data_IF_690299802488
#
_entry.id   IF_690299802488
#
_cell.length_a   1.000
_cell.length_b   1.000
_cell.length_c   1.000
_cell.angle_alpha   90.00
_cell.angle_beta   90.00
_cell.angle_gamma   90.00
#
_symmetry.space_group_name_H-M   'P 1'
#
loop_
_entity.id
_entity.type
_entity.pdbx_description
1 polymer ?
#
# COMPACT_ATOMS: atom_id res chain seq x y z
N UNK A 1 -14.24 -3.13 5.74
CA UNK A 1 -12.83 -2.07 4.82
C UNK A 1 -12.42 -1.04 5.96
N UNK A 2 -11.42 -1.25 6.15
CA UNK A 2 -10.98 0.04 6.94
C UNK A 2 -10.13 1.10 6.22
N UNK A 3 -10.30 1.91 5.64
CA UNK A 3 -9.59 3.48 5.16
C UNK A 3 -8.93 3.61 5.80
N UNK A 4 -9.01 3.89 7.13
CA UNK A 4 -8.24 4.42 8.12
C UNK A 4 -6.96 3.64 8.48
N UNK A 5 -6.94 2.16 8.00
CA UNK A 5 -5.69 1.26 8.46
C UNK A 5 -4.85 1.64 7.39
N UNK A 6 -5.55 1.72 6.43
CA UNK A 6 -4.28 1.68 4.63
C UNK A 6 -4.22 3.22 4.83
N UNK A 7 -4.89 4.53 5.25
CA UNK A 7 -4.52 5.88 5.07
C UNK A 7 -3.31 5.81 6.18
N UNK A 8 -3.87 5.06 7.78
CA UNK A 8 -2.34 5.40 8.49
C UNK A 8 -1.34 4.44 8.13
N UNK A 9 -1.61 3.52 7.74
CA UNK A 9 0.02 2.79 6.96
C UNK A 9 1.04 3.42 6.09
N UNK A 10 0.09 4.25 4.78
CA UNK A 10 0.85 5.35 4.00
C UNK A 10 1.08 6.53 4.92
N UNK A 11 0.64 6.59 5.74
CA UNK A 11 1.33 7.94 6.47
C UNK A 11 2.36 7.81 7.12
N UNK A 12 2.44 6.44 8.10
CA UNK A 12 3.49 5.98 9.05
C UNK A 12 5.04 5.86 7.87
N UNK A 13 4.84 4.86 7.02
CA UNK A 13 5.69 4.70 5.98
C UNK A 13 6.33 5.85 5.56
N UNK A 14 5.57 6.72 5.26
CA UNK A 14 6.01 7.97 4.70
C UNK A 14 7.11 8.59 5.61
N UNK A 15 6.35 8.58 7.10
CA UNK A 15 6.93 9.75 8.15
C UNK A 15 7.59 9.47 9.05
N UNK A 16 7.13 7.52 9.36
CA UNK A 16 8.04 6.80 11.03
C UNK A 16 9.23 6.04 10.36
N UNK A 17 10.36 7.31 11.22
CA UNK A 17 11.61 6.77 10.95
C UNK A 17 11.99 5.24 10.91
N UNK A 18 12.68 4.30 9.78
CA UNK A 18 13.30 2.83 9.86
C UNK A 18 11.77 1.56 9.57
N UNK A 19 10.80 3.17 9.57
CA UNK A 19 9.03 1.70 9.13
C UNK A 19 9.50 1.35 7.62
N UNK A 20 10.12 2.24 6.67
CA UNK A 20 9.91 1.79 5.31
C UNK A 20 11.18 0.59 5.43
N UNK A 21 12.28 1.03 5.98
CA UNK A 21 13.29 -0.52 5.60
C UNK A 21 12.53 -1.93 6.53
N UNK A 22 11.99 -1.95 7.74
CA UNK A 22 11.41 -3.00 8.53
C UNK A 22 10.26 -3.56 7.27
N UNK A 23 9.51 -2.70 6.77
CA UNK A 23 8.72 -3.55 6.00
C UNK A 23 9.34 -3.96 4.61
N UNK A 24 9.92 -3.06 4.04
CA UNK A 24 10.94 -3.79 2.92
C UNK A 24 11.54 -5.31 3.12
N UNK A 25 12.05 -5.45 4.62
CA UNK A 25 12.81 -6.81 5.06
C UNK A 25 11.41 -7.66 5.47
N UNK A 26 10.03 -7.36 6.35
CA UNK A 26 9.07 -8.17 6.29
C UNK A 26 7.97 -7.13 6.69
N UNK A 27 7.13 -7.47 5.59
CA UNK A 27 5.92 -6.81 5.63
C UNK A 27 4.74 -7.67 6.60
N UNK A 28 5.50 -8.96 6.71
CA UNK A 28 4.18 -9.81 7.75
C UNK A 28 4.63 -9.53 9.08
N UNK A 29 5.57 -8.92 9.44
CA UNK A 29 5.82 -8.26 10.68
C UNK A 29 4.78 -6.96 11.04
N UNK A 30 5.38 -6.37 10.05
CA UNK A 30 4.60 -5.18 10.28
C UNK A 30 2.93 -4.57 10.45
N UNK A 31 2.29 -5.44 9.31
CA UNK A 31 0.97 -5.40 8.80
C UNK A 31 -0.03 -5.56 9.57
N UNK A 32 0.31 -6.31 11.39
CA UNK A 32 -0.59 -7.11 12.11
C UNK A 32 -0.53 -5.75 12.60
N UNK A 33 0.75 -4.78 13.06
CA UNK A 33 -0.15 -3.59 13.87
C UNK A 33 -1.05 -2.25 12.92
N UNK A 34 -1.19 -2.60 11.44
CA UNK A 34 -2.57 -1.97 11.27
C UNK A 34 -3.85 -3.00 11.23
N UNK A 35 -4.75 -1.99 11.56
CA UNK A 35 -6.24 -2.72 11.09
C UNK A 35 -6.79 -2.66 9.90
N UNK A 36 -6.24 -3.75 9.12
CA UNK A 36 -6.38 -4.16 7.80
C UNK A 36 -6.99 -5.61 7.88
N UNK A 37 -7.76 -5.68 6.83
CA UNK A 37 -8.24 -7.19 6.72
C UNK A 37 -7.41 -8.02 5.69
N UNK A 38 -7.61 -9.40 5.51
CA UNK A 38 -6.43 -10.12 5.01
C UNK A 38 -6.28 -10.03 3.47
N UNK A 39 -6.92 -9.37 2.45
CA UNK A 39 -7.52 -8.83 1.28
C UNK A 39 -6.12 -7.63 1.22
N UNK A 40 -6.88 -6.72 2.12
CA UNK A 40 -6.11 -5.26 2.27
C UNK A 40 -4.41 -5.51 2.45
N UNK A 41 -4.05 -6.47 3.76
CA UNK A 41 -2.65 -6.78 3.42
C UNK A 41 -2.40 -7.40 2.52
N UNK A 42 -2.98 -8.60 1.62
CA UNK A 42 -2.32 -9.20 0.20
C UNK A 42 -2.32 -8.12 -0.85
N UNK A 43 -3.35 -7.19 -0.86
CA UNK A 43 -3.09 -5.85 -1.87
C UNK A 43 -1.53 -5.09 -1.76
N UNK A 44 -1.14 -4.87 -0.08
CA UNK A 44 -0.34 -4.43 0.03
C UNK A 44 1.02 -5.04 -0.66
N UNK A 45 0.81 -6.15 0.21
CA UNK A 45 2.10 -7.00 0.38
C UNK A 45 2.53 -6.88 -1.59
N UNK A 46 1.41 -7.27 -2.72
CA UNK A 46 1.99 -7.61 -3.99
C UNK A 46 1.75 -6.04 -4.78
N UNK A 47 1.33 -4.97 -3.68
CA UNK A 47 1.12 -3.87 -4.74
C UNK A 47 0.50 -3.65 -5.73
N UNK A 48 -0.70 -4.30 -5.22
CA UNK A 48 -2.04 -4.04 -5.94
C UNK A 48 -3.00 -2.90 -6.16
N UNK A 49 -2.33 -1.85 -6.65
CA UNK A 49 -2.47 -0.68 -6.70
C UNK A 49 -4.01 -0.39 -7.08
N UNK A 50 -4.72 -1.24 -8.28
CA UNK A 50 -5.62 -1.03 -8.59
C UNK A 50 -6.79 -1.33 -7.32
N UNK A 51 -6.29 -2.66 -7.04
CA UNK A 51 -7.40 -3.37 -5.90
C UNK A 51 -7.64 -2.29 -5.02
N UNK A 52 -6.75 -1.78 -4.46
CA UNK A 52 -6.63 -0.52 -3.60
C UNK A 52 -7.28 0.65 -3.71
N UNK A 53 -7.02 0.82 -4.99
CA UNK A 53 -7.75 2.32 -5.38
C UNK A 53 -9.63 1.39 -5.90
N UNK A 54 -9.76 0.81 -5.71
CA UNK A 54 -11.26 0.03 -5.85
C UNK A 54 -11.79 -0.32 -4.90
N UNK A 55 -10.60 -0.42 -4.10
CA UNK A 55 -11.56 -1.01 -2.14
C UNK A 55 -11.54 0.59 -2.01
N UNK A 56 -11.50 1.78 -2.67
CA UNK A 56 -11.81 3.31 -1.81
C UNK A 56 -10.58 3.73 -1.35
N UNK A 57 -9.29 3.50 -1.40
CA UNK A 57 -8.17 3.81 -0.66
C UNK A 57 -8.05 5.62 -1.48
N UNK A 58 -8.31 6.75 -0.92
CA UNK A 58 -7.51 7.99 -1.60
C UNK A 58 -6.06 7.72 -2.81
N UNK A 59 -6.37 8.36 -3.95
CA UNK A 59 -5.72 8.42 -4.58
C UNK A 59 -4.43 8.85 -4.48
N UNK A 60 -4.10 10.20 -3.46
CA UNK A 60 -2.77 10.60 -3.25
C UNK A 60 -2.45 9.75 -2.29
N UNK A 61 -3.23 9.48 -1.14
CA UNK A 61 -2.64 8.53 -0.29
C UNK A 61 -2.09 7.49 -1.24
N UNK A 62 -2.66 6.98 -1.85
CA UNK A 62 -2.30 5.63 -3.04
C UNK A 62 -0.77 5.74 -3.45
N UNK A 63 -1.01 6.85 -4.34
CA UNK A 63 0.55 7.20 -5.15
C UNK A 63 1.01 7.09 -3.92
N UNK A 64 1.45 8.03 -2.45
CA UNK A 64 2.27 8.15 -1.67
C UNK A 64 2.36 7.09 -0.98
N UNK A 65 2.06 5.57 -0.94
CA UNK A 65 2.36 4.35 -0.54
C UNK A 65 2.89 3.53 -1.28
N UNK A 66 2.95 3.59 -3.12
CA UNK A 66 3.08 2.82 -3.72
C UNK A 66 4.53 3.33 -3.97
N UNK A 67 4.58 4.76 -4.25
CA UNK A 67 5.99 5.51 -4.43
C UNK A 67 7.30 5.29 -3.14
N UNK A 68 6.48 5.30 -1.84
CA UNK A 68 7.36 4.62 -0.81
C UNK A 68 7.32 3.03 -1.17
N UNK A 69 7.17 2.49 -1.23
CA UNK A 69 6.69 0.65 -1.66
C UNK A 69 8.04 0.61 -3.50
N UNK A 70 8.19 2.09 -3.61
CA UNK A 70 9.03 1.66 -4.83
C UNK A 70 8.62 1.25 -6.43
N UNK A 71 6.84 1.48 -6.14
CA UNK A 71 6.36 1.66 -8.07
C UNK A 71 6.44 2.56 -7.97
N UNK A 72 6.63 2.59 -9.48
CA UNK A 72 6.54 3.96 -10.39
C UNK A 72 5.26 4.10 -11.11
N UNK A 73 5.24 5.92 -10.91
CA UNK A 73 3.71 6.18 -11.06
C UNK A 73 3.51 5.63 -12.03
N UNK A 74 4.31 4.79 -13.32
CA UNK A 74 3.20 4.80 -14.90
C UNK A 74 3.01 3.00 -14.56
N UNK A 75 3.88 2.48 -13.53
CA UNK A 75 3.13 0.71 -13.36
C UNK A 75 1.86 1.18 -12.31
N UNK A 76 1.52 1.78 -11.81
CA UNK A 76 0.50 2.02 -11.10
C UNK A 76 -0.52 1.94 -11.62
N UNK A 77 -1.28 1.77 -12.59
CA UNK A 77 -2.47 2.16 -13.44
C UNK A 77 -2.91 1.36 -14.47
N UNK A 78 -1.44 0.54 -14.79
CA UNK A 78 -1.40 -0.41 -15.64
C UNK A 78 -2.38 -1.83 -15.37
N UNK A 79 -3.91 -1.82 -15.34
CA UNK A 79 -4.41 -2.55 -15.70
C UNK A 79 -5.37 -2.26 -17.09
N UNK A 80 -4.86 -2.75 -18.19
CA UNK A 80 -5.86 -2.28 -19.37
C UNK A 80 -4.78 -2.50 -20.81
N UNK A 81 -3.19 -3.21 -20.66
CA UNK A 81 -3.32 -3.76 -22.24
C UNK A 81 -2.63 -5.08 -21.57
N UNK A 82 -3.40 -5.84 -21.76
CA UNK A 82 -3.22 -7.14 -22.66
C UNK A 82 -3.89 -7.58 -23.49
N UNK A 83 -2.48 -7.46 -24.88
CA UNK A 83 -3.58 -8.10 -25.99
C UNK A 83 -3.68 -9.47 -25.86
#
# INVERSE_FOLDING_TARGET
MSIVGLNRLARDLEHAPGLRERFAADPEQVLPGYALTEEERAAVTRRDAAWLLRAGMNPVALRNLMVTLGVAHHEMYQEGRST
#
